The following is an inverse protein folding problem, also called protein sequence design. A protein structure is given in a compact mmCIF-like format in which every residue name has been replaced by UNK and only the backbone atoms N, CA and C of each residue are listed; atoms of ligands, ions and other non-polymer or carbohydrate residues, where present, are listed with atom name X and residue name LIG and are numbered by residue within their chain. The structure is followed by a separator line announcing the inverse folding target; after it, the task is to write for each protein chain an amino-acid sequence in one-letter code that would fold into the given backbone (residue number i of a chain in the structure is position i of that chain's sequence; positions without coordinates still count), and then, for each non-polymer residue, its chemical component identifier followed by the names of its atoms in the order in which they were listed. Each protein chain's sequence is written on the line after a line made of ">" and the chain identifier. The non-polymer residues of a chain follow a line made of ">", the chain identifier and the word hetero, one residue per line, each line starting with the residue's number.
data_IF_429735193550
#
_entry.id   IF_429735193550
#
_cell.length_a   1.000
_cell.length_b   1.000
_cell.length_c   1.000
_cell.angle_alpha   90.00
_cell.angle_beta   90.00
_cell.angle_gamma   90.00
#
_symmetry.space_group_name_H-M   'P 1'
#
loop_
_entity.id
_entity.type
_entity.pdbx_description
1 polymer ?
#
# COMPACT_ATOMS: atom_id res chain seq x y z
N UNK A 1 27.35 1.16 65.43
CA UNK A 1 27.07 -0.27 64.64
C UNK A 1 27.33 0.89 62.58
N UNK A 2 28.16 0.88 62.40
CA UNK A 2 28.78 0.95 60.96
C UNK A 2 27.54 0.91 60.08
N UNK A 3 27.21 1.90 59.35
CA UNK A 3 27.18 1.28 57.85
C UNK A 3 27.35 3.01 56.79
N UNK A 4 28.77 2.64 56.64
CA UNK A 4 29.41 3.60 55.48
C UNK A 4 28.24 3.26 53.89
N UNK A 5 27.88 3.80 53.33
CA UNK A 5 27.35 3.80 51.64
C UNK A 5 28.01 4.67 51.00
N UNK A 6 29.33 3.98 50.65
CA UNK A 6 30.00 4.54 49.37
C UNK A 6 29.27 5.05 48.07
N UNK A 7 29.45 6.22 47.63
CA UNK A 7 28.94 6.60 46.45
C UNK A 7 30.19 6.17 45.10
N UNK A 8 29.63 5.12 44.10
CA UNK A 8 30.91 5.28 43.13
C UNK A 8 30.62 6.07 41.91
N UNK A 9 31.20 7.31 41.68
CA UNK A 9 30.97 8.24 40.46
C UNK A 9 32.29 7.77 39.66
N UNK A 10 31.90 6.86 38.50
CA UNK A 10 32.76 5.99 37.72
C UNK A 10 32.70 7.33 36.76
N UNK A 11 33.27 8.41 36.14
CA UNK A 11 34.33 8.86 35.73
C UNK A 11 34.15 8.44 33.87
N UNK A 12 33.08 9.20 33.15
CA UNK A 12 33.20 8.97 31.86
C UNK A 12 33.95 9.98 30.98
N UNK A 13 34.88 8.85 30.13
CA UNK A 13 36.08 9.85 29.42
C UNK A 13 35.48 10.88 28.09
N UNK A 14 35.53 11.73 28.42
CA UNK A 14 35.67 12.92 27.20
C UNK A 14 36.41 12.73 25.95
N UNK A 15 35.52 12.17 24.73
CA UNK A 15 35.66 12.18 23.13
C UNK A 15 36.34 13.55 22.46
N UNK A 16 37.33 14.02 22.49
CA UNK A 16 37.33 15.24 22.64
C UNK A 16 37.24 15.26 20.71
N UNK A 17 36.13 15.78 19.96
CA UNK A 17 36.20 15.53 18.43
C UNK A 17 37.12 17.05 18.40
N UNK A 18 38.34 17.54 17.98
CA UNK A 18 38.56 18.85 17.55
C UNK A 18 38.66 18.43 15.45
N UNK A 19 37.73 19.11 15.27
CA UNK A 19 37.35 19.62 13.91
C UNK A 19 38.57 20.87 13.29
N UNK A 20 39.92 20.40 13.03
CA UNK A 20 40.68 21.19 12.50
C UNK A 20 40.41 21.16 10.58
N UNK A 21 39.27 22.96 10.82
CA UNK A 21 39.23 23.94 9.52
C UNK A 21 40.16 23.71 8.88
N UNK A 22 41.11 23.04 8.18
CA UNK A 22 41.97 23.51 7.01
C UNK A 22 41.20 24.88 6.25
N UNK A 23 41.76 25.74 6.43
CA UNK A 23 41.44 27.11 6.06
C UNK A 23 42.77 27.17 4.30
N UNK A 24 42.36 26.29 3.74
CA UNK A 24 42.65 26.78 2.21
C UNK A 24 42.94 28.46 1.55
N UNK A 25 43.25 28.99 1.99
CA UNK A 25 42.92 30.42 1.26
C UNK A 25 44.60 30.37 0.12
N UNK A 26 43.14 30.75 -1.13
CA UNK A 26 44.19 31.20 -2.41
C UNK A 26 43.10 31.10 -3.94
N UNK A 27 42.31 32.33 -3.93
CA UNK A 27 42.88 33.33 -3.85
C UNK A 27 42.94 33.55 -6.15
N UNK A 28 42.51 33.37 -6.63
CA UNK A 28 42.14 34.00 -7.95
C UNK A 28 40.94 34.82 -8.53
N UNK A 29 40.91 35.66 -8.49
CA UNK A 29 39.56 36.54 -8.90
C UNK A 29 39.35 35.91 -10.31
N UNK A 30 38.78 35.25 -10.61
CA UNK A 30 37.91 34.98 -11.71
C UNK A 30 36.49 35.49 -12.02
N UNK A 31 36.60 36.72 -12.61
CA UNK A 31 35.40 37.29 -12.73
C UNK A 31 34.50 36.54 -14.12
N UNK A 32 33.32 35.49 -13.84
CA UNK A 32 33.02 34.67 -14.59
C UNK A 32 31.81 35.92 -15.02
N UNK A 33 32.07 36.57 -16.59
CA UNK A 33 31.01 37.33 -16.94
C UNK A 33 30.14 36.79 -17.65
N UNK A 34 28.98 36.31 -16.53
CA UNK A 34 27.46 35.78 -17.14
C UNK A 34 27.40 36.39 -18.37
N UNK A 35 27.66 35.12 -19.40
CA UNK A 35 26.88 35.55 -20.95
C UNK A 35 25.75 35.23 -20.78
N UNK A 36 24.84 36.35 -20.83
CA UNK A 36 23.24 36.48 -21.01
C UNK A 36 22.30 35.60 -22.11
N UNK A 37 23.22 35.17 -23.29
CA UNK A 37 23.29 34.36 -24.24
C UNK A 37 23.13 32.53 -23.73
N UNK A 38 23.79 32.27 -22.44
CA UNK A 38 24.32 30.99 -22.55
C UNK A 38 23.41 30.20 -21.88
N UNK A 39 21.87 31.26 -21.46
CA UNK A 39 20.51 30.66 -20.48
C UNK A 39 19.49 30.12 -21.41
N UNK A 40 19.51 30.45 -23.01
CA UNK A 40 18.97 30.45 -24.16
C UNK A 40 18.64 29.40 -24.57
N UNK A 41 19.88 27.71 -24.31
CA UNK A 41 19.83 26.70 -24.96
C UNK A 41 20.17 25.50 -24.68
N UNK A 42 19.51 25.36 -23.05
CA UNK A 42 19.24 24.10 -22.50
C UNK A 42 17.51 23.69 -23.30
N UNK A 43 17.44 24.08 -24.59
CA UNK A 43 16.43 22.91 -25.19
C UNK A 43 17.27 21.17 -25.09
N UNK A 44 16.17 20.68 -24.21
CA UNK A 44 16.55 18.63 -24.34
C UNK A 44 16.57 18.51 -25.93
N UNK A 45 17.45 19.04 -26.68
CA UNK A 45 17.53 18.51 -28.07
C UNK A 45 17.76 16.83 -27.93
N UNK A 46 17.20 15.88 -27.80
CA UNK A 46 17.15 14.53 -27.50
C UNK A 46 16.12 14.41 -28.70
N UNK A 47 16.48 13.97 -29.62
CA UNK A 47 16.10 12.97 -30.35
C UNK A 47 16.12 11.44 -29.87
N UNK A 48 15.65 11.29 -28.78
CA UNK A 48 16.16 9.93 -28.37
C UNK A 48 15.85 8.51 -29.03
N UNK A 49 14.86 8.33 -30.26
CA UNK A 49 15.37 7.80 -31.41
C UNK A 49 15.40 8.25 -32.72
N UNK A 50 16.02 7.90 -33.27
CA UNK A 50 15.67 7.75 -34.88
C UNK A 50 15.17 6.59 -35.73
N UNK A 51 14.08 6.98 -36.55
CA UNK A 51 13.19 5.59 -37.17
C UNK A 51 14.18 4.17 -37.72
N UNK A 52 15.51 4.82 -37.95
CA UNK A 52 16.41 3.97 -38.09
C UNK A 52 16.92 2.74 -37.01
N UNK A 53 16.85 3.69 -35.85
CA UNK A 53 17.41 2.78 -34.35
C UNK A 53 16.03 1.50 -34.29
N UNK A 54 16.05 0.09 -34.67
CA UNK A 54 15.37 -0.66 -34.12
C UNK A 54 15.80 -0.98 -32.89
N UNK A 55 15.43 -0.08 -31.97
CA UNK A 55 15.12 -0.72 -30.91
C UNK A 55 13.52 -1.26 -30.62
N UNK A 56 13.70 -2.11 -30.23
CA UNK A 56 12.55 -3.20 -30.01
C UNK A 56 12.60 -2.84 -28.20
N UNK A 57 11.48 -2.45 -27.75
CA UNK A 57 11.30 -2.05 -26.06
C UNK A 57 10.84 -3.68 -25.68
N UNK A 58 12.18 -4.59 -26.47
CA UNK A 58 11.51 -6.38 -25.58
C UNK A 58 11.75 -5.61 -23.94
N UNK A 59 10.80 -5.76 -23.18
CA UNK A 59 10.78 -6.43 -21.96
C UNK A 59 11.04 -7.89 -22.45
N UNK A 60 12.41 -8.30 -22.45
CA UNK A 60 13.13 -9.92 -22.35
C UNK A 60 12.21 -10.19 -21.36
N UNK A 61 10.51 -11.08 -21.92
CA UNK A 61 10.06 -12.25 -21.48
C UNK A 61 11.48 -13.47 -21.94
N UNK A 62 12.08 -14.06 -20.40
CA UNK A 62 12.56 -15.03 -20.76
C UNK A 62 11.87 -16.20 -21.44
N UNK A 63 11.25 -16.22 -22.43
CA UNK A 63 10.59 -17.58 -22.97
C UNK A 63 11.70 -18.56 -22.50
N UNK A 64 11.03 -19.84 -21.62
CA UNK A 64 11.76 -20.74 -20.98
C UNK A 64 11.71 -21.81 -22.41
N UNK A 65 13.22 -21.80 -22.44
CA UNK A 65 14.18 -22.57 -23.39
C UNK A 65 13.03 -24.14 -22.96
N UNK A 66 12.83 -25.29 -23.92
CA UNK A 66 12.37 -26.27 -23.47
C UNK A 66 12.91 -27.20 -23.03
N UNK A 67 14.50 -27.24 -21.98
CA UNK A 67 15.30 -27.76 -21.85
C UNK A 67 15.69 -27.26 -20.60
N UNK A 68 15.40 -26.54 -19.73
CA UNK A 68 15.68 -25.79 -18.29
C UNK A 68 14.86 -24.79 -17.69
N UNK A 69 14.31 -25.96 -16.75
CA UNK A 69 13.03 -25.07 -15.71
C UNK A 69 14.08 -24.29 -14.92
N UNK A 70 14.08 -23.32 -14.15
CA UNK A 70 14.24 -22.52 -13.42
C UNK A 70 13.43 -21.62 -12.57
N UNK A 71 12.06 -21.41 -13.36
CA UNK A 71 10.66 -21.13 -12.16
C UNK A 71 9.97 -22.21 -11.98
N UNK A 72 9.96 -22.96 -11.31
CA UNK A 72 9.02 -23.49 -10.27
C UNK A 72 8.34 -22.18 -9.41
N UNK A 73 7.36 -21.85 -10.22
CA UNK A 73 6.21 -21.40 -9.81
C UNK A 73 5.55 -22.26 -8.99
N UNK A 74 5.54 -21.95 -7.50
CA UNK A 74 4.31 -22.73 -6.98
C UNK A 74 2.82 -22.71 -6.90
N UNK A 75 3.00 -23.46 -8.23
CA UNK A 75 1.49 -23.87 -8.48
C UNK A 75 1.48 -25.21 -7.96
N UNK A 76 1.74 -25.55 -6.49
CA UNK A 76 1.37 -27.07 -7.12
C UNK A 76 0.19 -26.21 -5.54
N UNK A 77 -1.25 -26.87 -5.12
CA UNK A 77 -2.14 -26.79 -4.36
C UNK A 77 -2.65 -25.18 -4.28
N UNK A 78 -3.06 -24.84 -5.51
CA UNK A 78 -4.09 -23.91 -5.73
C UNK A 78 -5.23 -24.91 -5.93
N UNK A 79 -5.93 -25.61 -4.82
CA UNK A 79 -7.30 -26.20 -5.20
C UNK A 79 -7.80 -25.90 -5.64
N UNK A 80 -8.79 -26.32 -6.77
CA UNK A 80 -9.65 -25.55 -7.46
C UNK A 80 -10.41 -25.08 -6.83
N UNK A 81 -10.66 -23.59 -6.63
CA UNK A 81 -11.70 -22.76 -6.23
C UNK A 81 -12.97 -23.29 -6.74
N UNK A 82 -14.12 -24.07 -5.41
CA UNK A 82 -14.94 -24.35 -5.56
C UNK A 82 -15.87 -23.42 -5.46
N UNK A 83 -16.36 -22.03 -6.63
CA UNK A 83 -16.70 -20.99 -6.81
C UNK A 83 -18.12 -21.07 -5.72
N UNK A 84 -17.30 -20.80 -4.46
CA UNK A 84 -18.03 -19.54 -3.50
C UNK A 84 -18.07 -18.40 -4.53
N UNK A 85 -19.30 -18.16 -5.33
CA UNK A 85 -20.21 -16.96 -6.06
C UNK A 85 -19.84 -15.86 -5.11
N UNK A 86 -19.72 -14.94 -5.37
CA UNK A 86 -19.80 -13.69 -4.77
C UNK A 86 -21.10 -13.31 -3.93
N UNK A 87 -21.73 -14.11 -3.04
CA UNK A 87 -23.04 -13.41 -1.86
C UNK A 87 -22.59 -12.23 -1.36
N UNK A 88 -22.29 -10.93 -1.65
CA UNK A 88 -22.11 -10.00 -1.12
C UNK A 88 -21.83 -9.54 0.42
N UNK A 89 -21.35 -8.17 0.67
CA UNK A 89 -20.46 -7.88 1.70
C UNK A 89 -21.60 -8.17 2.73
N UNK A 90 -23.08 -8.70 2.68
CA UNK A 90 -23.04 -9.16 4.11
C UNK A 90 -22.71 -10.22 5.38
N UNK A 91 -21.81 -11.09 4.54
CA UNK A 91 -21.14 -12.42 5.15
C UNK A 91 -19.35 -11.44 5.88
N UNK A 92 -18.97 -10.09 5.98
CA UNK A 92 -17.47 -9.64 6.33
C UNK A 92 -17.80 -9.83 7.96
N UNK A 93 -18.76 -10.06 8.60
CA UNK A 93 -19.36 -10.20 9.76
C UNK A 93 -18.77 -11.59 10.48
N UNK A 94 -19.71 -12.61 9.22
CA UNK A 94 -19.20 -14.18 9.82
C UNK A 94 -18.06 -14.58 9.75
N UNK A 95 -17.41 -13.97 8.55
CA UNK A 95 -15.79 -14.01 8.20
C UNK A 95 -15.06 -13.80 9.59
N UNK A 96 -15.33 -12.54 9.85
CA UNK A 96 -14.00 -11.87 11.57
C UNK A 96 -14.43 -13.08 12.29
N UNK A 97 -15.51 -13.92 12.28
CA UNK A 97 -15.60 -14.45 13.49
C UNK A 97 -15.08 -16.03 13.32
N UNK A 98 -14.67 -15.90 12.19
CA UNK A 98 -14.17 -17.49 11.86
C UNK A 98 -12.62 -16.78 11.26
N UNK A 99 -12.12 -15.93 11.18
CA UNK A 99 -10.70 -15.68 11.14
C UNK A 99 -10.22 -15.30 12.51
N UNK A 100 -11.03 -14.73 13.32
CA UNK A 100 -10.89 -14.95 15.03
C UNK A 100 -10.32 -16.46 15.73
N UNK A 101 -11.27 -17.53 15.20
CA UNK A 101 -10.93 -18.59 16.10
C UNK A 101 -9.67 -19.18 15.07
N UNK A 102 -9.29 -18.79 14.27
CA UNK A 102 -7.91 -19.81 13.04
C UNK A 102 -6.76 -18.56 14.11
N UNK A 103 -5.99 -18.90 15.13
CA UNK A 103 -4.98 -18.52 15.17
C UNK A 103 -3.74 -19.24 15.39
N UNK A 104 -3.01 -18.65 15.11
CA UNK A 104 -1.08 -18.80 14.70
C UNK A 104 -0.64 -19.64 16.90
N UNK A 105 -0.30 -20.61 16.92
CA UNK A 105 0.13 -21.53 18.01
C UNK A 105 1.81 -21.79 17.70
N UNK A 106 2.59 -21.63 18.78
CA UNK A 106 4.06 -22.75 18.41
C UNK A 106 3.76 -24.11 18.55
N UNK A 107 3.06 -24.79 18.85
CA UNK A 107 2.49 -26.29 18.63
C UNK A 107 2.80 -26.62 17.10
N UNK A 108 2.44 -25.41 16.29
CA UNK A 108 3.04 -25.97 14.93
C UNK A 108 4.27 -24.91 14.12
N UNK A 109 5.32 -25.83 14.22
CA UNK A 109 6.48 -25.21 13.61
C UNK A 109 5.99 -24.42 12.25
N UNK A 110 6.81 -23.37 11.50
CA UNK A 110 6.78 -22.14 10.68
C UNK A 110 7.64 -23.52 9.76
N UNK A 111 7.46 -23.26 8.20
CA UNK A 111 8.10 -24.02 7.08
C UNK A 111 9.80 -24.13 7.60
N UNK A 112 10.04 -24.12 7.73
CA UNK A 112 12.10 -24.67 7.36
C UNK A 112 12.08 -24.14 6.20
N UNK A 113 13.21 -23.23 6.01
CA UNK A 113 13.38 -23.33 4.20
C UNK A 113 15.11 -23.20 4.55
N UNK A 114 15.69 -23.30 3.44
CA UNK A 114 17.58 -23.78 3.23
C UNK A 114 18.11 -22.50 3.44
N UNK A 115 19.36 -22.07 4.20
CA UNK A 115 20.10 -21.10 4.71
C UNK A 115 20.20 -20.07 3.72
N UNK A 116 20.15 -20.48 2.25
CA UNK A 116 20.82 -19.51 1.08
C UNK A 116 19.37 -18.62 0.98
N UNK A 117 18.27 -18.80 1.65
CA UNK A 117 17.21 -17.54 1.50
C UNK A 117 17.21 -16.46 2.20
N UNK A 118 17.94 -17.06 3.60
CA UNK A 118 18.31 -15.85 4.28
C UNK A 118 19.80 -15.13 3.89
N UNK A 119 20.56 -15.57 3.26
CA UNK A 119 21.55 -15.13 2.73
C UNK A 119 21.14 -13.82 1.65
N UNK A 120 21.88 -12.68 1.84
CA UNK A 120 21.36 -10.90 1.07
C UNK A 120 21.01 -11.69 -0.84
N UNK A 121 22.02 -12.50 -0.81
CA UNK A 121 22.00 -12.93 -2.55
C UNK A 121 20.18 -13.61 -3.25
N UNK A 122 20.02 -13.99 -2.11
CA UNK A 122 18.47 -15.14 -2.48
C UNK A 122 16.79 -13.84 -1.63
N UNK A 123 16.82 -13.33 -0.72
CA UNK A 123 16.37 -12.46 -0.19
C UNK A 123 15.56 -12.13 -0.99
N UNK A 124 13.61 -11.80 -0.89
CA UNK A 124 13.18 -10.79 -1.41
C UNK A 124 13.40 -9.41 -1.72
N UNK A 125 13.16 -8.51 -2.14
CA UNK A 125 12.87 -7.17 -2.14
C UNK A 125 12.02 -7.08 -0.45
N UNK A 126 11.01 -7.50 -0.80
CA UNK A 126 9.68 -7.61 0.24
C UNK A 126 9.65 -8.54 1.03
N UNK A 127 11.01 -8.75 1.60
CA UNK A 127 11.38 -9.95 2.52
C UNK A 127 11.48 -9.04 3.96
N UNK A 128 11.56 -9.43 5.30
CA UNK A 128 12.29 -9.05 6.56
C UNK A 128 12.42 -10.05 7.39
N UNK A 129 13.84 -9.74 7.98
CA UNK A 129 14.89 -10.89 9.04
C UNK A 129 14.30 -10.01 10.73
N UNK A 130 13.71 -11.03 10.82
CA UNK A 130 13.30 -10.82 12.77
C UNK A 130 13.93 -11.84 13.61
N UNK A 131 15.03 -11.57 14.85
CA UNK A 131 15.19 -12.04 15.86
C UNK A 131 14.15 -12.13 16.51
N UNK A 132 13.06 -13.61 17.16
CA UNK A 132 11.85 -13.35 18.05
C UNK A 132 11.86 -15.16 18.67
N UNK A 133 11.31 -15.09 20.06
CA UNK A 133 11.46 -15.89 20.55
C UNK A 133 10.32 -17.10 19.88
N UNK A 134 8.99 -16.47 19.24
CA UNK A 134 7.90 -17.07 18.85
C UNK A 134 7.33 -16.91 17.37
N UNK A 135 7.94 -17.29 16.64
CA UNK A 135 6.90 -17.78 15.40
C UNK A 135 5.75 -17.22 15.39
N UNK A 136 4.61 -17.94 16.46
CA UNK A 136 3.16 -17.47 16.57
C UNK A 136 3.04 -16.10 16.76
N UNK A 137 3.90 -15.81 17.74
CA UNK A 137 3.71 -13.97 18.20
C UNK A 137 4.06 -13.08 16.76
N UNK A 138 5.19 -13.55 16.31
CA UNK A 138 4.66 -12.68 15.02
C UNK A 138 4.03 -12.49 14.10
N UNK A 139 3.26 -13.50 13.47
CA UNK A 139 2.34 -13.95 13.09
C UNK A 139 0.97 -13.37 13.33
N UNK A 140 0.79 -13.50 14.86
CA UNK A 140 -0.22 -12.62 15.14
C UNK A 140 0.41 -11.24 15.38
N UNK A 141 1.36 -10.85 15.14
CA UNK A 141 1.41 -9.47 15.19
C UNK A 141 1.44 -9.15 14.20
N UNK A 142 1.68 -9.44 12.86
CA UNK A 142 1.46 -9.21 11.41
C UNK A 142 -0.16 -9.47 11.41
N UNK A 143 -0.75 -10.25 11.77
CA UNK A 143 -2.33 -10.44 11.52
C UNK A 143 -2.93 -9.03 12.39
N UNK A 144 -2.32 -8.18 13.82
CA UNK A 144 -2.98 -7.46 14.50
C UNK A 144 -2.43 -6.53 13.47
N UNK A 145 -1.41 -5.96 12.76
CA UNK A 145 -1.26 -5.01 12.10
C UNK A 145 -2.27 -4.68 10.78
N UNK A 146 -2.33 -5.61 10.22
CA UNK A 146 -3.53 -5.95 9.13
C UNK A 146 -4.70 -5.50 9.34
N UNK A 147 -5.22 -5.66 10.80
CA UNK A 147 -7.08 -5.64 11.69
C UNK A 147 -6.75 -4.22 11.94
N UNK A 148 -5.93 -2.93 12.39
CA UNK A 148 -5.42 -2.43 13.13
C UNK A 148 -4.96 -1.04 12.53
N UNK A 149 -4.11 -1.15 11.74
CA UNK A 149 -3.31 -0.06 11.03
C UNK A 149 -3.56 0.24 9.87
N UNK A 150 -4.28 -0.76 8.71
CA UNK A 150 -4.53 -0.45 7.94
C UNK A 150 -6.51 -1.07 7.76
N UNK A 151 -6.52 -0.49 6.32
CA UNK A 151 -7.87 -1.14 5.93
C UNK A 151 -7.35 -2.19 5.33
N UNK A 152 -7.88 -3.70 6.17
CA UNK A 152 -8.07 -5.08 5.23
C UNK A 152 -9.23 -5.99 5.46
N UNK A 153 -8.96 -6.40 4.53
CA UNK A 153 -9.93 -8.10 4.59
C UNK A 153 -8.96 -8.93 4.17
N UNK A 154 -9.06 -9.92 5.60
CA UNK A 154 -8.09 -10.96 5.73
C UNK A 154 -8.94 -12.04 5.45
N UNK A 155 -8.43 -12.75 4.35
CA UNK A 155 -9.05 -13.66 3.51
C UNK A 155 -8.91 -15.32 3.62
N UNK A 156 -8.07 -15.28 3.97
CA UNK A 156 -7.64 -16.95 4.40
C UNK A 156 -6.33 -16.77 5.65
N UNK A 157 -6.38 -17.45 6.51
CA UNK A 157 -5.36 -17.95 7.19
C UNK A 157 -4.71 -19.16 7.50
N UNK A 158 -3.50 -19.41 7.55
CA UNK A 158 -3.13 -21.46 7.25
C UNK A 158 -2.15 -21.15 7.98
N UNK A 159 -2.81 -21.82 9.58
CA UNK A 159 -1.23 -21.81 10.86
C UNK A 159 -1.07 -23.18 10.53
N UNK A 160 -1.19 -24.11 9.50
CA UNK A 160 0.01 -25.17 9.27
C UNK A 160 0.78 -24.46 8.01
N UNK A 161 1.02 -23.34 7.06
CA UNK A 161 1.55 -22.90 6.64
C UNK A 161 2.34 -21.49 6.92
N UNK A 162 1.78 -21.22 8.03
CA UNK A 162 2.40 -20.01 8.91
C UNK A 162 2.18 -18.84 7.74
N UNK A 163 1.06 -18.65 7.30
CA UNK A 163 0.34 -17.98 6.25
C UNK A 163 -0.80 -17.19 6.17
N UNK A 164 -1.18 -15.92 5.31
CA UNK A 164 -2.08 -15.34 5.42
C UNK A 164 -2.46 -14.73 4.17
N UNK A 165 -3.72 -14.81 3.74
CA UNK A 165 -4.09 -13.90 2.44
C UNK A 165 -4.87 -12.73 3.27
N UNK A 166 -4.44 -11.46 2.60
CA UNK A 166 -5.22 -10.97 2.91
C UNK A 166 -5.55 -9.81 1.43
N UNK A 167 -6.83 -8.42 1.41
CA UNK A 167 -6.87 -7.81 0.73
C UNK A 167 -6.62 -6.82 0.99
N UNK A 168 -6.34 -5.54 0.52
CA UNK A 168 -5.70 -4.49 1.64
C UNK A 168 -6.00 -3.11 0.68
N UNK A 169 -6.51 -2.49 0.77
CA UNK A 169 -6.71 -0.50 0.92
C UNK A 169 -6.44 0.17 1.36
N UNK A 170 -5.69 1.37 0.16
CA UNK A 170 -4.94 2.41 0.70
C UNK A 170 -5.18 3.45 0.30
N UNK A 171 -5.16 4.42 0.64
CA UNK A 171 -5.62 6.11 -0.14
C UNK A 171 -4.27 6.40 -0.37
N UNK A 172 -3.66 6.62 -1.46
CA UNK A 172 -2.81 7.32 -2.24
C UNK A 172 -3.07 8.18 -2.75
N UNK A 173 -2.44 9.47 -2.90
CA UNK A 173 -2.82 11.10 -3.09
C UNK A 173 -4.25 10.94 -3.76
N UNK A 174 -5.23 10.43 -2.51
CA UNK A 174 -6.77 10.69 -2.55
C UNK A 174 -7.18 9.50 -3.16
N UNK A 175 -6.31 8.67 -4.04
CA UNK A 175 -6.55 7.89 -5.37
C UNK A 175 -6.82 6.28 -4.26
N UNK A 176 -7.64 5.90 -4.26
CA UNK A 176 -7.98 4.88 -3.37
C UNK A 176 -7.52 3.69 -4.91
N UNK A 177 -6.53 2.57 -3.99
CA UNK A 177 -5.75 1.61 -4.21
C UNK A 177 -5.91 0.51 -3.54
N UNK A 178 -6.04 -0.32 -4.13
CA UNK A 178 -6.04 -2.02 -3.40
C UNK A 178 -4.92 -2.94 -4.10
N UNK A 179 -4.37 -3.84 -3.59
CA UNK A 179 -3.53 -4.92 -3.33
C UNK A 179 -4.06 -6.03 -2.77
N UNK A 180 -4.34 -7.67 -3.29
CA UNK A 180 -4.14 -8.71 -2.59
C UNK A 180 -2.80 -9.18 -2.50
N UNK A 181 -2.24 -9.55 -1.12
CA UNK A 181 -1.26 -9.74 -0.87
C UNK A 181 -0.97 -11.65 -0.22
N UNK A 182 -0.07 -11.90 0.22
CA UNK A 182 0.01 -13.37 0.84
C UNK A 182 1.29 -12.72 1.88
N UNK A 183 1.13 -12.97 2.97
CA UNK A 183 2.56 -12.87 4.00
C UNK A 183 2.67 -14.14 4.66
N UNK A 184 4.20 -14.44 3.98
CA UNK A 184 4.06 -16.01 5.27
C UNK A 184 5.59 -15.87 6.14
N UNK A 185 5.35 -16.75 7.16
CA UNK A 185 6.77 -16.35 8.22
C UNK A 185 7.17 -17.80 7.92
N UNK A 186 8.56 -17.74 7.85
CA UNK A 186 9.20 -18.73 7.60
C UNK A 186 10.66 -19.07 8.42
N UNK A 187 11.31 -20.31 8.66
CA UNK A 187 11.91 -20.29 9.84
C UNK A 187 13.40 -20.81 9.42
N UNK A 188 14.37 -19.93 9.60
CA UNK A 188 16.15 -20.96 9.20
C UNK A 188 16.41 -21.98 10.36
N UNK A 189 16.88 -22.67 9.62
CA UNK A 189 17.67 -23.38 9.93
C UNK A 189 18.57 -23.09 11.33
N UNK A 190 17.98 -23.78 12.32
CA UNK A 190 18.28 -22.99 13.75
C UNK A 190 19.94 -23.73 14.07
N UNK A 191 20.92 -22.33 14.76
CA UNK A 191 22.21 -22.99 15.17
C UNK A 191 21.80 -23.44 16.45
N UNK A 192 22.17 -24.78 16.48
CA UNK A 192 22.41 -25.03 18.04
C UNK A 192 22.84 -24.22 19.14
N UNK A 193 22.51 -23.63 20.02
CA UNK A 193 23.52 -23.12 21.00
C UNK A 193 22.46 -21.38 20.87
N UNK A 194 21.69 -20.66 19.72
CA UNK A 194 21.44 -19.27 19.78
C UNK A 194 19.90 -19.29 20.50
N UNK A 195 19.44 -18.64 21.54
CA UNK A 195 18.35 -18.11 22.48
C UNK A 195 17.10 -17.77 21.88
N UNK A 196 17.53 -17.57 20.34
CA UNK A 196 16.23 -16.53 19.74
C UNK A 196 16.12 -17.54 17.73
N UNK A 197 15.10 -16.90 17.65
CA UNK A 197 15.17 -18.02 16.13
C UNK A 197 15.26 -16.58 15.05
N UNK A 198 16.08 -17.19 14.39
CA UNK A 198 16.16 -15.98 13.19
C UNK A 198 14.76 -16.41 11.79
N UNK A 199 13.67 -15.40 12.14
CA UNK A 199 12.87 -15.55 11.08
C UNK A 199 12.41 -14.99 10.02
N UNK A 200 12.19 -15.25 8.58
CA UNK A 200 12.18 -14.22 7.34
C UNK A 200 10.91 -14.65 6.95
N UNK A 201 10.35 -13.25 7.02
CA UNK A 201 8.82 -12.63 6.60
C UNK A 201 8.81 -12.24 5.04
N UNK A 202 8.49 -13.02 4.10
CA UNK A 202 7.57 -12.66 2.88
C UNK A 202 6.81 -12.17 2.79
N UNK A 203 6.50 -10.64 2.09
CA UNK A 203 5.14 -10.34 2.08
C UNK A 203 5.10 -10.39 0.03
N UNK A 204 4.08 -11.04 -0.31
CA UNK A 204 3.91 -11.50 -1.95
C UNK A 204 2.68 -10.79 -2.39
N UNK A 205 2.75 -9.50 -2.77
CA UNK A 205 1.99 -9.29 -3.97
C UNK A 205 0.88 -10.02 -5.14
N UNK A 206 0.21 -10.53 -5.11
CA UNK A 206 -0.52 -11.12 -6.08
C UNK A 206 -1.30 -10.68 -6.72
N UNK A 207 -2.05 -9.77 -6.55
CA UNK A 207 -2.53 -8.99 -7.67
C UNK A 207 -2.96 -7.53 -7.13
N UNK A 208 -3.38 -6.54 -7.60
CA UNK A 208 -3.69 -5.74 -7.59
C UNK A 208 -2.73 -4.40 -7.46
N UNK A 209 -2.69 -3.40 -7.38
CA UNK A 209 -1.51 -1.89 -7.53
C UNK A 209 -0.13 -2.35 -6.84
N UNK A 210 0.99 -1.84 -7.69
CA UNK A 210 2.15 -2.32 -6.96
C UNK A 210 2.63 -1.14 -5.70
N UNK A 211 2.11 0.29 -5.96
CA UNK A 211 2.64 1.14 -5.27
C UNK A 211 1.87 0.74 -3.55
N UNK A 212 0.33 1.09 -3.71
CA UNK A 212 -0.44 0.29 -2.66
C UNK A 212 0.16 -0.94 -1.89
N UNK A 213 0.67 -1.98 -2.47
CA UNK A 213 1.69 -2.95 -1.95
C UNK A 213 2.96 -2.39 -1.45
N UNK A 214 3.82 -1.47 -2.06
CA UNK A 214 5.27 -1.35 -1.66
C UNK A 214 4.83 -0.51 -0.30
N UNK A 215 3.83 0.45 -0.33
CA UNK A 215 3.50 1.71 1.12
C UNK A 215 3.39 0.69 1.95
N UNK A 216 2.13 -0.56 1.57
CA UNK A 216 2.26 -1.61 2.63
C UNK A 216 3.67 -1.84 3.16
N UNK A 217 4.27 -2.55 2.97
CA UNK A 217 5.28 -2.73 2.96
C UNK A 217 5.96 -2.10 4.25
N UNK A 218 6.31 -0.85 3.79
CA UNK A 218 7.25 -0.09 4.33
C UNK A 218 6.47 -0.15 6.10
N UNK A 219 5.14 0.15 5.65
CA UNK A 219 3.89 0.82 7.10
C UNK A 219 4.35 -0.88 7.82
N UNK A 220 4.41 -2.25 7.21
CA UNK A 220 4.76 -3.61 8.12
C UNK A 220 5.88 -3.52 8.08
N UNK A 221 6.53 -3.62 7.47
CA UNK A 221 8.47 -2.96 8.14
C UNK A 221 8.56 -2.54 9.58
N UNK A 222 8.12 -1.13 9.60
CA UNK A 222 8.24 -0.35 10.38
C UNK A 222 7.54 -0.77 11.64
N UNK A 223 6.49 -1.08 11.97
CA UNK A 223 5.32 -1.72 12.14
C UNK A 223 6.22 -2.90 13.00
N UNK A 224 6.54 -3.58 12.42
CA UNK A 224 7.33 -5.16 13.47
C UNK A 224 8.87 -4.56 13.63
N UNK A 225 9.42 -3.94 13.16
CA UNK A 225 11.18 -3.13 13.64
C UNK A 225 10.54 -2.80 15.20
N UNK A 226 9.13 -2.29 14.87
CA UNK A 226 9.31 -1.24 16.34
C UNK A 226 8.77 -2.34 17.50
N UNK A 227 8.60 -3.78 17.49
CA UNK A 227 8.08 -5.04 17.99
C UNK A 227 9.49 -6.02 18.09
N UNK A 228 9.91 -6.51 17.06
CA UNK A 228 10.87 -7.15 16.89
C UNK A 228 12.60 -6.67 16.92
N UNK A 229 13.21 -7.12 17.23
CA UNK A 229 14.92 -6.65 16.95
C UNK A 229 15.25 -7.27 15.49
N UNK A 230 15.86 -6.76 14.58
CA UNK A 230 16.30 -7.18 13.44
C UNK A 230 17.13 -8.10 14.00
N UNK A 231 16.93 -9.33 13.02
CA UNK A 231 18.15 -10.25 13.21
C UNK A 231 19.30 -10.08 12.64
N UNK A 232 19.75 -9.09 11.61
CA UNK A 232 21.23 -9.00 10.99
C UNK A 232 21.15 -7.70 11.23
N UNK A 233 22.37 -7.70 12.16
CA UNK A 233 22.92 -6.10 12.04
C UNK A 233 23.97 -5.50 10.87
N UNK A 234 23.52 -6.44 10.09
CA UNK A 234 24.20 -6.02 8.50
C UNK A 234 24.04 -5.10 8.45
N UNK A 235 25.09 -4.01 7.98
CA UNK A 235 24.65 -2.60 7.76
C UNK A 235 23.75 -2.38 6.41
N UNK A 236 22.40 -1.66 6.82
CA UNK A 236 21.51 -2.17 5.64
C UNK A 236 21.95 -0.78 4.69
N UNK A 237 22.60 -2.31 3.29
CA UNK A 237 23.03 -1.67 2.22
C UNK A 237 22.23 -0.71 1.93
N UNK A 238 22.78 0.87 1.40
CA UNK A 238 21.62 2.06 2.06
C UNK A 238 20.89 2.14 1.45
N UNK A 239 19.54 2.02 2.15
CA UNK A 239 18.11 1.84 1.58
C UNK A 239 18.09 2.91 0.43
N UNK A 240 17.74 2.40 -1.04
CA UNK A 240 17.31 3.04 -2.12
C UNK A 240 16.13 3.80 -1.38
N UNK A 241 16.94 4.83 -1.42
CA UNK A 241 16.00 5.94 -0.82
C UNK A 241 14.44 6.04 -2.05
N UNK A 242 13.77 5.55 -1.52
CA UNK A 242 12.53 5.55 -2.40
C UNK A 242 12.20 6.83 -3.44
N UNK A 243 12.67 6.30 -4.52
CA UNK A 243 13.15 7.57 -5.50
C UNK A 243 11.94 8.58 -5.25
N UNK A 244 11.94 8.87 -5.06
CA UNK A 244 10.72 10.01 -5.14
C UNK A 244 9.98 10.62 -6.04
N UNK A 245 9.01 9.52 -6.31
CA UNK A 245 7.84 9.44 -7.50
C UNK A 245 7.90 11.23 -7.39
N UNK A 246 8.22 11.66 -8.30
CA UNK A 246 7.95 13.31 -9.25
C UNK A 246 6.64 13.10 -10.03
N UNK A 247 5.84 12.75 -8.92
CA UNK A 247 4.51 12.37 -9.68
C UNK A 247 4.15 14.32 -10.37
N UNK A 248 3.30 14.26 -11.73
CA UNK A 248 3.46 15.93 -12.57
C UNK A 248 2.14 16.27 -11.10
N UNK A 249 3.09 17.50 -10.72
CA UNK A 249 2.05 18.46 -9.96
C UNK A 249 1.00 19.19 -10.79
N UNK A 250 0.80 18.66 -11.87
CA UNK A 250 -0.11 19.16 -12.76
C UNK A 250 -1.75 19.06 -12.45
N UNK A 251 -1.69 18.48 -12.07
CA UNK A 251 -3.13 17.81 -11.10
C UNK A 251 -3.52 19.18 -10.77
N UNK A 252 -3.14 20.03 -9.69
CA UNK A 252 -3.35 21.26 -8.91
C UNK A 252 -4.12 22.50 -10.24
N UNK A 253 -3.76 22.06 -11.44
CA UNK A 253 -4.49 23.21 -12.77
C UNK A 253 -5.91 23.17 -12.60
N UNK A 254 -6.35 21.70 -12.33
CA UNK A 254 -7.70 21.36 -13.31
C UNK A 254 -8.65 21.59 -12.40
N UNK A 255 -8.57 22.44 -10.83
CA UNK A 255 -9.46 21.75 -10.33
C UNK A 255 -10.34 23.00 -10.00
N UNK A 256 -10.13 23.83 -11.01
CA UNK A 256 -11.10 25.52 -10.57
C UNK A 256 -12.59 25.53 -11.47
N UNK A 257 -12.90 24.97 -12.43
CA UNK A 257 -14.21 25.10 -13.12
C UNK A 257 -14.70 23.86 -13.64
N UNK A 258 -14.06 22.83 -13.48
CA UNK A 258 -15.05 21.56 -14.06
C UNK A 258 -16.26 21.61 -13.61
N UNK A 259 -16.79 21.80 -15.67
CA UNK A 259 -17.85 22.13 -15.66
C UNK A 259 -19.22 20.74 -15.73
N UNK A 260 -20.55 20.48 -15.60
CA UNK A 260 -20.89 19.46 -15.63
C UNK A 260 -21.36 18.30 -16.48
N UNK A 261 -20.81 19.11 -17.53
CA UNK A 261 -20.97 18.53 -19.18
C UNK A 261 -19.12 17.96 -19.10
N UNK A 262 -18.08 18.25 -18.51
CA UNK A 262 -16.66 17.72 -18.38
C UNK A 262 -16.71 16.28 -17.84
N UNK A 263 -17.89 16.20 -16.89
CA UNK A 263 -18.02 14.63 -16.31
C UNK A 263 -18.24 13.48 -17.42
N UNK A 264 -19.34 14.41 -18.19
CA UNK A 264 -20.24 13.48 -18.84
C UNK A 264 -19.66 11.79 -19.51
N UNK A 265 -18.11 11.33 -19.77
CA UNK A 265 -17.85 10.58 -20.04
C UNK A 265 -17.66 9.51 -18.86
N UNK A 266 -17.19 10.59 -17.73
CA UNK A 266 -16.73 9.44 -16.62
C UNK A 266 -18.30 8.48 -16.23
N UNK A 267 -19.67 9.59 -16.22
CA UNK A 267 -20.91 8.98 -16.20
C UNK A 267 -21.72 8.42 -17.23
N UNK A 268 -21.18 8.35 -18.85
CA UNK A 268 -21.20 7.16 -19.81
C UNK A 268 -20.40 5.73 -19.17
N UNK A 269 -18.93 5.85 -18.34
CA UNK A 269 -18.58 4.31 -17.89
C UNK A 269 -19.00 3.66 -16.66
N UNK A 270 -20.17 4.82 -15.77
CA UNK A 270 -20.82 3.69 -14.75
C UNK A 270 -22.04 3.28 -15.64
N UNK A 271 -22.73 4.16 -16.62
CA UNK A 271 -24.37 3.52 -16.71
C UNK A 271 -23.86 2.25 -17.97
N UNK A 272 -23.07 2.02 -18.10
CA UNK A 272 -22.51 0.69 -19.34
C UNK A 272 -22.78 -0.63 -18.41
N UNK A 273 -22.50 -0.58 -16.52
CA UNK A 273 -22.31 -1.28 -15.56
C UNK A 273 -23.01 -2.32 -15.30
N UNK A 274 -24.26 -2.64 -16.34
CA UNK A 274 -24.94 -3.81 -16.06
C UNK A 274 -24.51 -5.37 -16.75
N UNK A 275 -23.27 -5.10 -17.01
CA UNK A 275 -22.41 -6.53 -17.78
C UNK A 275 -21.10 -6.53 -16.76
N UNK A 276 -21.37 -7.59 -16.79
CA UNK A 276 -20.68 -8.55 -15.17
C UNK A 276 -18.97 -8.26 -16.49
N UNK A 277 -18.83 -8.01 -16.86
CA UNK A 277 -17.46 -8.46 -18.20
C UNK A 277 -16.32 -7.90 -17.38
N UNK A 278 -15.14 -7.94 -17.32
CA UNK A 278 -14.59 -7.64 -16.14
C UNK A 278 -13.63 -6.58 -16.69
N UNK A 279 -13.61 -5.91 -17.82
CA UNK A 279 -13.16 -4.80 -18.91
C UNK A 279 -14.74 -3.23 -18.32
N UNK A 280 -15.77 -3.65 -18.33
CA UNK A 280 -16.46 -2.90 -18.03
C UNK A 280 -16.63 -2.62 -16.27
N UNK A 281 -16.49 -3.61 -15.67
CA UNK A 281 -15.55 -3.05 -14.29
C UNK A 281 -14.26 -1.99 -14.04
N UNK A 282 -13.19 -2.99 -15.15
CA UNK A 282 -12.40 -1.88 -14.65
C UNK A 282 -12.67 -0.22 -14.76
N UNK A 283 -13.40 -0.37 -15.98
CA UNK A 283 -13.82 1.70 -16.77
C UNK A 283 -14.82 2.14 -15.48
N UNK A 284 -15.38 0.60 -14.80
CA UNK A 284 -16.28 1.38 -13.62
C UNK A 284 -15.47 2.48 -12.55
N UNK A 285 -14.90 1.54 -12.00
CA UNK A 285 -13.50 1.57 -10.94
C UNK A 285 -12.60 3.04 -11.44
N UNK A 286 -12.33 2.88 -12.58
CA UNK A 286 -11.36 4.32 -12.79
C UNK A 286 -12.45 5.34 -12.96
N UNK A 287 -14.02 5.34 -13.41
CA UNK A 287 -14.78 6.35 -13.71
C UNK A 287 -15.10 6.81 -11.87
N UNK A 288 -15.31 5.72 -10.96
CA UNK A 288 -15.29 6.03 -9.57
C UNK A 288 -14.07 6.80 -9.15
N UNK A 289 -12.94 6.48 -9.39
CA UNK A 289 -11.50 6.99 -9.43
C UNK A 289 -11.24 8.73 -9.07
N UNK A 290 -11.79 8.82 -10.17
CA UNK A 290 -12.10 9.85 -10.92
C UNK A 290 -12.82 11.01 -9.84
N UNK A 291 -14.00 10.78 -10.15
CA UNK A 291 -15.08 11.44 -9.51
C UNK A 291 -14.54 11.65 -7.59
N UNK A 292 -13.93 10.88 -7.03
CA UNK A 292 -13.42 10.77 -6.00
C UNK A 292 -12.90 11.90 -5.21
N UNK A 293 -11.44 11.57 -6.61
CA UNK A 293 -10.68 12.29 -6.57
C UNK A 293 -10.90 13.83 -6.95
N UNK A 294 -12.11 13.95 -7.58
CA UNK A 294 -12.81 15.35 -8.07
C UNK A 294 -13.36 16.01 -6.91
N UNK A 295 -14.31 14.69 -6.10
CA UNK A 295 -14.99 15.51 -5.06
C UNK A 295 -13.61 15.79 -3.37
N UNK A 296 -12.75 14.90 -3.29
CA UNK A 296 -12.11 15.30 -2.29
C UNK A 296 -11.23 16.81 -2.63
N UNK A 297 -11.07 17.22 -3.46
CA UNK A 297 -9.87 18.15 -3.79
C UNK A 297 -10.84 19.34 -3.45
N UNK A 298 -11.94 19.52 -4.22
CA UNK A 298 -13.46 21.03 -3.36
C UNK A 298 -14.54 20.65 -3.01
N UNK A 299 -14.85 20.93 -2.71
CA UNK A 299 -16.24 21.05 -2.26
C UNK A 299 -17.02 21.45 -3.30
N UNK A 300 -16.89 22.81 -3.96
CA UNK A 300 -17.52 22.70 -5.26
C UNK A 300 -17.37 21.94 -6.46
N UNK A 301 -16.36 20.92 -6.45
CA UNK A 301 -15.71 19.45 -7.16
C UNK A 301 -17.02 18.52 -6.44
N UNK A 302 -17.22 18.24 -5.49
CA UNK A 302 -17.72 17.38 -4.58
C UNK A 302 -19.32 18.41 -5.12
N UNK A 303 -19.91 19.11 -5.45
CA UNK A 303 -21.42 19.91 -5.44
C UNK A 303 -21.74 19.11 -7.11
N UNK A 304 -20.69 19.09 -8.12
CA UNK A 304 -20.43 19.13 -9.46
C UNK A 304 -20.53 17.42 -9.56
N UNK A 305 -19.74 16.71 -8.72
CA UNK A 305 -20.26 15.25 -8.71
C UNK A 305 -21.78 14.77 -8.08
N UNK A 306 -21.98 15.36 -7.65
CA UNK A 306 -23.55 14.76 -6.57
C UNK A 306 -24.56 15.18 -8.00
N UNK A 307 -24.25 16.79 -8.54
CA UNK A 307 -25.57 17.09 -9.38
C UNK A 307 -25.26 16.07 -10.86
N UNK A 308 -24.05 15.53 -11.10
CA UNK A 308 -23.73 15.26 -12.35
C UNK A 308 -24.62 13.64 -11.89
N UNK A 309 -24.22 13.28 -10.72
CA UNK A 309 -24.74 11.56 -10.39
C UNK A 309 -26.42 12.01 -10.43
N UNK A 310 -26.95 12.97 -9.88
CA UNK A 310 -28.45 12.84 -9.83
C UNK A 310 -29.18 13.01 -10.75
N UNK A 311 -28.24 14.09 -12.25
CA UNK A 311 -28.93 14.16 -13.71
C UNK A 311 -28.92 12.49 -14.06
N UNK A 312 -28.01 11.44 -13.51
CA UNK A 312 -28.27 10.14 -14.41
C UNK A 312 -29.53 9.60 -13.47
N UNK A 313 -30.43 9.45 -14.95
CA UNK A 313 -31.51 8.61 -15.12
C UNK A 313 -31.34 7.26 -15.32
N UNK A 314 -31.69 5.71 -14.40
CA UNK A 314 -32.15 5.81 -13.35
C UNK A 314 -31.71 6.27 -12.00
N UNK A 315 -32.34 6.88 -11.56
CA UNK A 315 -31.56 7.00 -9.77
C UNK A 315 -31.57 5.87 -9.14
N UNK A 316 -29.90 6.02 -8.45
CA UNK A 316 -29.11 4.86 -8.02
C UNK A 316 -28.11 4.36 -8.38
N UNK A 317 -27.35 4.55 -9.68
CA UNK A 317 -26.17 4.19 -10.07
C UNK A 317 -25.28 4.23 -9.13
N UNK A 318 -24.85 5.12 -8.25
CA UNK A 318 -23.75 5.06 -7.12
C UNK A 318 -23.99 3.99 -6.41
N UNK A 319 -25.56 3.76 -6.08
CA UNK A 319 -26.24 2.33 -4.82
C UNK A 319 -25.87 1.13 -6.15
N UNK A 320 -26.28 1.09 -7.19
CA UNK A 320 -25.78 -0.10 -7.93
C UNK A 320 -24.41 -0.83 -8.05
N UNK A 321 -23.44 0.46 -7.85
CA UNK A 321 -22.01 0.45 -7.87
C UNK A 321 -21.80 -0.39 -6.45
N UNK A 322 -22.26 0.22 -5.18
CA UNK A 322 -21.99 -0.38 -3.86
C UNK A 322 -22.09 -1.32 -3.61
N UNK A 323 -23.36 -1.79 -4.73
CA UNK A 323 -23.99 -3.35 -4.92
C UNK A 323 -23.08 -4.21 -5.74
N UNK A 324 -22.26 -3.76 -6.50
CA UNK A 324 -21.46 -4.51 -7.48
C UNK A 324 -20.38 -5.95 -6.49
N UNK A 325 -20.57 -6.80 -7.31
CA UNK A 325 -19.77 -8.18 -7.19
C UNK A 325 -18.06 -7.74 -6.98
N UNK A 326 -17.92 -6.40 -7.74
CA UNK A 326 -16.50 -6.16 -8.04
C UNK A 326 -16.13 -5.52 -6.63
N UNK A 327 -15.03 -6.03 -6.43
CA UNK A 327 -14.74 -5.27 -4.57
C UNK A 327 -14.13 -3.99 -5.19
N UNK A 328 -13.59 -3.69 -6.15
CA UNK A 328 -13.08 -2.32 -6.74
C UNK A 328 -13.91 -1.61 -6.63
N UNK A 329 -14.61 -2.02 -7.54
CA UNK A 329 -15.73 -0.86 -7.79
C UNK A 329 -16.88 -0.46 -6.72
N UNK A 330 -17.18 -1.67 -6.03
CA UNK A 330 -17.98 -1.93 -4.60
C UNK A 330 -17.40 -0.67 -3.12
N UNK A 331 -16.00 -0.60 -3.26
CA UNK A 331 -15.33 -0.07 -2.26
C UNK A 331 -15.30 1.67 -2.54
N UNK A 332 -14.91 1.60 -3.97
CA UNK A 332 -14.66 3.43 -4.92
C UNK A 332 -15.92 3.57 -4.71
N UNK A 333 -17.21 3.50 -4.90
CA UNK A 333 -18.13 3.58 -4.87
C UNK A 333 -19.15 3.73 -3.25
N UNK A 334 -18.42 3.48 -2.29
CA UNK A 334 -18.41 3.23 -1.16
C UNK A 334 -17.43 4.61 -0.67
N UNK A 335 -16.30 5.15 -0.87
CA UNK A 335 -15.52 5.60 -0.52
C UNK A 335 -16.06 7.43 -0.78
N UNK A 336 -16.63 6.84 -2.55
CA UNK A 336 -17.32 8.24 -3.16
C UNK A 336 -18.25 8.77 -2.39
N UNK A 337 -18.98 7.95 -1.94
CA UNK A 337 -20.79 8.21 -1.04
C UNK A 337 -20.01 8.96 0.28
N UNK A 338 -19.35 8.97 0.63
CA UNK A 338 -19.07 9.01 1.91
C UNK A 338 -17.87 9.99 1.87
N UNK A 339 -17.22 10.58 0.95
CA UNK A 339 -16.42 12.21 0.39
C UNK A 339 -18.16 12.99 0.19
N UNK A 340 -19.03 12.66 -0.47
CA UNK A 340 -20.18 13.37 -1.33
C UNK A 340 -20.58 13.59 0.28
N UNK A 341 -20.93 12.77 1.00
CA UNK A 341 -22.01 13.25 2.79
C UNK A 341 -21.20 14.28 3.64
N UNK A 342 -20.00 13.95 3.34
CA UNK A 342 -18.78 14.41 4.45
C UNK A 342 -18.92 16.41 3.20
N UNK A 343 -18.85 16.46 2.57
CA UNK A 343 -18.85 17.87 1.63
C UNK A 343 -19.51 18.25 1.35
N UNK A 344 -20.83 17.45 0.81
CA UNK A 344 -22.31 18.24 0.50
C UNK A 344 -23.31 17.95 1.65
N UNK A 345 -23.39 17.08 2.25
CA UNK A 345 -24.45 16.41 3.70
C UNK A 345 -25.19 15.63 3.30
N UNK A 346 -24.94 15.19 3.91
CA UNK A 346 -25.87 13.33 3.89
C UNK A 346 -27.58 13.70 3.99
N UNK A 347 -28.25 14.39 4.11
CA UNK A 347 -29.60 14.46 3.33
C UNK A 347 -30.00 14.74 2.34
N UNK A 348 -29.23 14.64 1.01
CA UNK A 348 -29.55 14.51 -0.65
C UNK A 348 -29.70 13.00 -0.59
N UNK A 349 -30.96 12.86 -1.22
CA UNK A 349 -31.83 11.10 -1.29
C UNK A 349 -31.12 10.54 -1.84
N UNK A 350 -29.86 10.83 -2.61
CA UNK A 350 -28.77 9.41 -3.43
C UNK A 350 -27.77 9.09 -2.33
N UNK A 351 -27.49 10.58 -1.48
CA UNK A 351 -26.47 9.74 -0.41
C UNK A 351 -27.10 9.23 0.17
N UNK A 352 -28.14 9.46 0.84
CA UNK A 352 -28.59 8.84 2.09
C UNK A 352 -29.16 8.08 1.75
N UNK A 353 -29.48 7.64 0.51
CA UNK A 353 -29.88 5.95 -0.37
C UNK A 353 -28.13 5.09 -0.56
N UNK A 354 -27.37 6.03 -0.61
CA UNK A 354 -26.30 5.23 -1.06
C UNK A 354 -25.54 4.58 1.05
N UNK A 355 -25.59 5.51 1.53
CA UNK A 355 -25.03 5.33 2.72
C UNK A 355 -25.82 4.42 3.56
N UNK A 356 -27.32 4.15 2.91
CA UNK A 356 -28.30 2.98 3.92
C UNK A 356 -27.57 1.41 3.54
N UNK A 357 -27.03 1.34 2.38
CA UNK A 357 -26.40 0.22 1.69
C UNK A 357 -25.22 -0.06 2.37
N UNK A 358 -24.32 0.84 3.11
CA UNK A 358 -23.31 0.93 3.65
C UNK A 358 -23.35 -0.10 4.43
N UNK A 359 -22.83 -1.38 5.24
CA UNK A 359 -22.19 -1.73 6.41
C UNK A 359 -22.08 -0.94 7.26
N UNK A 360 -23.00 -0.94 8.38
CA UNK A 360 -22.88 0.07 9.49
C UNK A 360 -21.53 0.05 10.25
N UNK A 361 -20.27 -1.05 9.48
CA UNK A 361 -19.23 -0.95 10.34
C UNK A 361 -18.33 -0.03 9.76
N UNK A 362 -18.34 -0.04 7.98
CA UNK A 362 -17.59 1.21 7.45
C UNK A 362 -17.32 2.60 7.92
N UNK A 363 -18.39 2.80 8.18
CA UNK A 363 -19.22 4.33 8.84
C UNK A 363 -17.75 4.41 10.28
N UNK A 364 -17.94 3.55 10.86
CA UNK A 364 -17.08 4.01 12.08
C UNK A 364 -15.92 4.57 12.25
N UNK A 365 -15.10 3.47 11.44
CA UNK A 365 -13.41 4.01 10.77
C UNK A 365 -13.10 5.55 10.57
N UNK A 366 -13.85 5.92 9.17
CA UNK A 366 -13.95 6.85 8.22
C UNK A 366 -13.70 8.03 8.84
N UNK A 367 -14.80 7.84 10.15
CA UNK A 367 -15.11 9.73 10.81
C UNK A 367 -14.27 9.06 11.89
N UNK A 368 -13.76 8.34 12.65
CA UNK A 368 -12.73 8.76 13.52
C UNK A 368 -11.28 9.08 12.68
N UNK A 369 -10.70 9.08 11.65
CA UNK A 369 -9.25 9.17 11.22
C UNK A 369 -9.52 11.08 10.49
N UNK A 370 -10.45 11.10 10.51
CA UNK A 370 -11.03 12.06 9.95
C UNK A 370 -10.63 13.82 11.40
N UNK A 371 -11.78 13.05 12.20
CA UNK A 371 -11.88 13.89 13.68
C UNK A 371 -10.31 14.06 14.29
N UNK A 372 -9.64 12.90 13.92
CA UNK A 372 -8.32 13.35 14.71
C UNK A 372 -7.03 14.55 14.14
N UNK A 373 -7.78 14.41 12.80
CA UNK A 373 -6.86 15.56 11.93
C UNK A 373 -7.17 16.86 11.84
N UNK A 374 -8.62 17.26 12.44
CA UNK A 374 -9.01 18.44 12.71
C UNK A 374 -8.84 19.08 13.93
N UNK A 375 -8.34 18.15 15.19
CA UNK A 375 -7.91 18.83 16.66
C UNK A 375 -6.65 18.76 16.61
N UNK A 376 -6.10 17.94 15.66
CA UNK A 376 -4.66 18.57 15.93
C UNK A 376 -3.86 19.80 14.90
N UNK A 377 -4.64 20.42 14.14
CA UNK A 377 -4.71 21.68 13.16
C UNK A 377 -5.10 23.12 14.03
N UNK A 378 -6.35 22.70 15.16
CA UNK A 378 -6.63 23.76 16.07
C UNK A 378 -5.72 23.26 17.58
#
# INVERSE_FOLDING_TARGET
>A
MSNSSTSNLSSFGGFDYSLEFGSRSGGSDGAWELNPEALYHAQLQGDFYREEDNVTRGCTLVLPSMEATPFRVFHAEDEPMMGNTCKGLGNIALHKAAVDSLQFSDLLPPPVVEAARFSGSQRLATSLLLAADSPAEVAKTIQQFLQTQVTSIIGKVSPEKFAMKADVFQEVNCCPTHCMLKVRVLQGEQRPGQGQQVLLIEFCRRKGDALAFQMLFHQAEDFLLNKFAPASAAPRDAHLTPMPLLLPNSAASFAATASPLELTPLLAMLKEGDRVDEETQAQQAEALAALKALATWSTTGAATCCAALEFLSPPGILASCICSCSLEVSFLASCLASTLAEKCGADRPMIYQALQLLPAKTLASSCAAGAKRVSAAA
#
